data_IF_153465823299
#
_entry.id   IF_153465823299
#
_cell.length_a   1.000
_cell.length_b   1.000
_cell.length_c   1.000
_cell.angle_alpha   90.00
_cell.angle_beta   90.00
_cell.angle_gamma   90.00
#
_symmetry.space_group_name_H-M   'P 1'
#
loop_
_entity.id
_entity.type
_entity.pdbx_description
1 polymer ?
#
# COMPACT_ATOMS: atom_id res chain seq x y z
N UNK A 1 46.98 -10.21 14.40
CA UNK A 1 46.19 -10.83 12.88
C UNK A 1 44.56 -11.04 12.82
N UNK A 2 44.07 -10.62 13.70
CA UNK A 2 42.47 -10.12 13.17
C UNK A 2 42.55 -8.51 12.92
N UNK A 3 43.06 -7.87 13.92
CA UNK A 3 42.68 -6.48 13.83
C UNK A 3 43.56 -6.13 12.26
N UNK A 4 44.66 -6.59 12.11
CA UNK A 4 45.18 -6.11 11.16
C UNK A 4 44.18 -6.05 9.98
N UNK A 5 43.65 -7.18 9.79
CA UNK A 5 43.07 -7.51 7.91
C UNK A 5 41.74 -6.82 7.98
N UNK A 6 40.98 -6.46 9.62
CA UNK A 6 39.79 -5.50 9.66
C UNK A 6 40.62 -3.86 9.30
N UNK A 7 41.47 -3.39 9.51
CA UNK A 7 42.15 -2.58 9.46
C UNK A 7 42.15 -2.07 7.98
N UNK A 8 42.68 -3.22 7.29
CA UNK A 8 43.07 -3.05 5.35
C UNK A 8 41.60 -3.01 5.09
N UNK A 9 40.63 -3.79 5.24
CA UNK A 9 39.38 -3.45 4.87
C UNK A 9 38.51 -1.96 5.19
N UNK A 10 39.04 -1.91 6.28
CA UNK A 10 38.21 -0.15 5.92
C UNK A 10 38.79 0.64 5.44
N UNK A 11 40.63 0.48 5.43
CA UNK A 11 41.16 1.64 4.18
C UNK A 11 40.88 1.19 2.78
N UNK A 12 40.81 -0.10 2.08
CA UNK A 12 40.07 -0.05 0.89
C UNK A 12 38.88 0.20 0.47
N UNK A 13 38.18 0.10 1.40
CA UNK A 13 36.73 0.72 1.30
C UNK A 13 36.54 2.49 1.18
N UNK A 14 37.23 3.01 1.96
CA UNK A 14 37.15 4.22 2.05
C UNK A 14 38.10 4.76 0.86
N UNK A 15 39.33 4.11 0.62
CA UNK A 15 39.45 4.45 -0.81
C UNK A 15 38.45 4.07 -1.76
N UNK A 16 37.85 3.24 -2.08
CA UNK A 16 37.21 2.87 -2.80
C UNK A 16 35.80 4.32 -2.99
N UNK A 17 35.47 4.31 -2.31
CA UNK A 17 34.49 5.41 -1.92
C UNK A 17 34.85 6.32 -2.29
N UNK A 18 35.98 7.12 -2.63
CA UNK A 18 37.02 8.73 -3.13
C UNK A 18 37.47 7.81 -4.54
N UNK A 19 36.48 6.57 -5.06
CA UNK A 19 36.32 6.50 -6.62
C UNK A 19 38.25 5.67 -6.98
N UNK A 20 38.07 5.41 -6.27
CA UNK A 20 39.48 4.45 -6.55
C UNK A 20 38.68 2.92 -6.22
N UNK A 21 38.91 2.19 -6.98
CA UNK A 21 38.14 0.97 -7.66
C UNK A 21 39.05 -0.19 -7.29
N UNK A 22 40.40 0.25 -7.55
CA UNK A 22 41.37 -0.91 -7.48
C UNK A 22 42.30 -1.34 -6.58
N UNK A 23 42.04 -0.32 -5.57
CA UNK A 23 42.17 -0.82 -4.12
C UNK A 23 41.78 -2.03 -3.43
N UNK A 24 40.69 -2.28 -3.90
CA UNK A 24 40.00 -3.11 -2.88
C UNK A 24 40.83 -4.70 -4.48
N UNK A 25 40.94 -4.49 -5.43
CA UNK A 25 41.62 -5.74 -6.20
C UNK A 25 42.26 -6.09 -5.74
N UNK A 26 43.53 -5.04 -5.33
CA UNK A 26 45.02 -5.49 -4.67
C UNK A 26 44.87 -5.88 -3.63
N UNK A 27 44.29 -6.18 -3.08
CA UNK A 27 44.31 -7.22 -1.57
C UNK A 27 44.43 -8.78 -2.19
N UNK A 28 45.74 -9.36 -1.30
CA UNK A 28 46.01 -10.66 -2.15
C UNK A 28 44.88 -12.08 -1.64
N UNK A 29 44.30 -11.82 -0.56
CA UNK A 29 43.72 -12.57 -0.19
C UNK A 29 42.16 -12.37 -0.22
N UNK A 30 41.88 -13.79 -0.83
CA UNK A 30 40.50 -13.75 -1.45
C UNK A 30 39.41 -13.42 -0.53
N UNK A 31 39.58 -13.62 0.56
CA UNK A 31 38.39 -13.76 1.95
C UNK A 31 38.07 -12.36 2.57
N UNK A 32 39.36 -11.76 2.52
CA UNK A 32 39.34 -10.73 2.73
C UNK A 32 38.88 -9.47 1.59
N UNK A 33 39.21 -9.81 0.66
CA UNK A 33 38.59 -8.78 -0.57
C UNK A 33 37.28 -9.00 -0.86
N UNK A 34 36.82 -9.93 -1.07
CA UNK A 34 35.39 -10.57 -0.44
C UNK A 34 34.42 -9.49 0.12
N UNK A 35 35.08 -9.79 1.69
CA UNK A 35 34.74 -8.54 2.65
C UNK A 35 34.55 -7.72 2.89
N UNK A 36 35.91 -7.00 1.79
CA UNK A 36 35.71 -5.49 1.30
C UNK A 36 34.61 -5.01 0.63
N UNK A 37 34.65 -5.87 -0.46
CA UNK A 37 33.63 -6.07 -1.57
C UNK A 37 32.02 -5.81 -1.34
N UNK A 38 32.07 -6.67 0.11
CA UNK A 38 30.75 -6.70 0.79
C UNK A 38 30.57 -5.41 1.97
N UNK A 39 31.39 -4.71 2.16
CA UNK A 39 31.76 -3.43 3.04
C UNK A 39 31.11 -2.30 2.20
N UNK A 40 32.08 -2.18 0.81
CA UNK A 40 31.44 -1.33 0.21
C UNK A 40 30.18 -0.94 -0.42
N UNK A 41 29.96 -2.29 -0.66
CA UNK A 41 28.19 -2.55 -1.28
C UNK A 41 27.51 -2.02 -0.50
N UNK A 42 27.38 -2.13 1.24
CA UNK A 42 26.93 -2.14 2.38
C UNK A 42 27.27 -0.16 2.93
N UNK A 43 28.11 0.12 2.31
CA UNK A 43 28.36 1.79 3.05
C UNK A 43 28.16 2.63 1.38
N UNK A 44 27.77 1.98 0.34
CA UNK A 44 27.14 2.57 -0.45
C UNK A 44 25.69 2.46 -0.50
N UNK A 45 24.96 1.39 0.22
CA UNK A 45 23.38 1.38 0.53
C UNK A 45 23.14 2.34 1.68
N UNK A 46 24.22 2.71 2.46
CA UNK A 46 24.02 3.54 3.86
C UNK A 46 24.07 4.95 3.20
N UNK A 47 24.83 4.96 2.18
CA UNK A 47 24.87 6.86 1.86
C UNK A 47 23.87 6.91 0.77
N UNK A 48 23.12 6.13 -0.09
CA UNK A 48 22.48 6.35 -0.68
C UNK A 48 20.60 6.36 0.16
N UNK A 49 20.76 5.70 1.76
CA UNK A 49 19.65 5.86 2.39
C UNK A 49 19.66 7.17 3.28
N UNK A 50 21.22 7.91 3.63
CA UNK A 50 21.34 8.93 3.79
C UNK A 50 20.20 10.28 3.72
N UNK A 51 19.99 9.76 2.55
CA UNK A 51 19.78 11.11 1.29
C UNK A 51 18.02 11.13 1.48
N UNK A 52 17.40 10.09 2.54
CA UNK A 52 16.08 10.20 2.75
C UNK A 52 15.41 10.13 4.32
N UNK A 53 16.34 10.59 5.21
CA UNK A 53 15.57 10.87 6.39
C UNK A 53 15.52 12.27 6.58
N UNK A 54 13.96 12.56 6.83
CA UNK A 54 13.58 14.34 7.19
C UNK A 54 14.15 14.56 8.86
N UNK A 55 15.14 15.42 8.27
CA UNK A 55 15.43 16.13 9.54
C UNK A 55 14.22 17.18 10.14
N UNK A 56 13.74 17.09 11.38
CA UNK A 56 13.03 18.16 11.97
C UNK A 56 13.53 19.45 12.27
N UNK A 57 13.64 20.44 11.35
CA UNK A 57 14.17 21.46 11.75
C UNK A 57 12.91 22.24 12.08
N UNK A 58 12.34 23.15 13.17
CA UNK A 58 11.53 24.36 13.25
C UNK A 58 12.00 25.09 12.28
N UNK A 59 11.42 26.06 11.22
CA UNK A 59 11.49 27.29 10.50
C UNK A 59 10.39 27.37 9.60
N UNK A 60 9.62 28.37 10.59
CA UNK A 60 8.80 29.39 9.99
C UNK A 60 8.72 29.37 8.41
N UNK A 61 8.05 28.68 7.26
CA UNK A 61 8.43 29.32 6.23
C UNK A 61 6.62 29.32 5.60
N UNK A 62 6.67 30.67 5.05
CA UNK A 62 5.81 31.50 4.53
C UNK A 62 5.30 30.43 3.66
N UNK A 63 4.04 30.39 3.70
CA UNK A 63 3.28 29.71 2.11
C UNK A 63 4.17 30.07 0.82
N UNK A 64 4.78 29.52 0.22
CA UNK A 64 5.08 29.71 -1.54
C UNK A 64 3.98 29.40 -2.07
N UNK A 65 3.58 30.38 -2.35
CA UNK A 65 1.69 29.96 -3.49
C UNK A 65 2.13 29.34 -4.86
N UNK A 66 3.29 28.67 -5.02
CA UNK A 66 4.03 27.87 -6.48
C UNK A 66 4.10 26.45 -6.21
N UNK A 67 3.46 25.75 -5.53
CA UNK A 67 3.79 24.36 -5.29
C UNK A 67 2.81 23.65 -6.40
N UNK A 68 3.17 23.70 -7.66
CA UNK A 68 2.30 22.04 -8.45
C UNK A 68 1.84 21.73 -7.55
N UNK A 69 0.25 21.19 -7.56
CA UNK A 69 -0.38 19.92 -6.78
C UNK A 69 0.11 18.87 -7.63
N UNK A 70 0.23 18.41 -6.56
CA UNK A 70 0.13 16.70 -6.78
C UNK A 70 -1.65 16.09 -7.35
N UNK A 71 -0.88 15.46 -8.52
CA UNK A 71 -2.19 14.34 -9.07
C UNK A 71 -3.50 14.93 -7.72
N UNK A 72 -2.91 13.40 -6.67
CA UNK A 72 -4.14 13.23 -6.02
C UNK A 72 -4.32 14.49 -5.53
N UNK A 73 -4.14 15.54 -5.29
CA UNK A 73 -4.52 17.12 -4.26
C UNK A 73 -5.23 17.73 -5.35
N UNK A 74 -5.13 17.40 -6.95
CA UNK A 74 -6.01 18.38 -7.90
C UNK A 74 -7.37 17.40 -7.89
N UNK A 75 -6.86 16.00 -8.01
CA UNK A 75 -8.47 15.76 -8.03
C UNK A 75 -9.37 15.33 -7.01
N UNK A 76 -8.67 15.13 -5.64
CA UNK A 76 -9.46 16.04 -4.20
C UNK A 76 -10.04 16.99 -4.55
N UNK A 77 -9.29 18.29 -5.47
CA UNK A 77 -10.13 19.28 -5.23
C UNK A 77 -11.45 19.26 -6.05
N UNK A 78 -11.35 18.86 -7.08
CA UNK A 78 -12.26 18.64 -7.97
C UNK A 78 -13.18 17.94 -7.45
N UNK A 79 -13.39 16.94 -6.83
CA UNK A 79 -14.40 15.88 -5.59
C UNK A 79 -14.83 16.81 -4.92
N UNK A 80 -14.37 17.18 -4.32
CA UNK A 80 -14.71 18.28 -3.07
C UNK A 80 -15.50 19.76 -3.55
N UNK A 81 -15.11 19.91 -4.89
CA UNK A 81 -16.20 21.09 -5.71
C UNK A 81 -17.40 20.43 -6.17
N UNK A 82 -17.56 19.21 -6.53
CA UNK A 82 -18.46 18.73 -6.97
C UNK A 82 -19.29 17.98 -5.92
N UNK A 83 -18.46 17.30 -5.08
CA UNK A 83 -19.32 16.34 -3.65
C UNK A 83 -18.84 17.05 -2.62
N UNK A 84 -19.31 18.30 -1.84
CA UNK A 84 -18.82 18.78 -0.52
C UNK A 84 -19.13 17.83 0.34
N UNK A 85 -18.18 17.64 1.12
CA UNK A 85 -18.26 17.00 2.70
C UNK A 85 -17.82 15.54 1.97
N UNK A 86 -17.35 14.99 0.92
CA UNK A 86 -17.28 13.48 1.04
C UNK A 86 -15.84 12.83 1.32
N UNK A 87 -14.72 13.76 1.01
CA UNK A 87 -13.38 13.83 1.59
C UNK A 87 -13.26 13.99 3.20
N UNK A 88 -12.69 12.49 3.45
CA UNK A 88 -12.25 12.14 5.23
C UNK A 88 -11.45 12.40 5.28
N UNK A 89 -10.89 13.04 6.37
CA UNK A 89 -9.60 13.26 6.76
C UNK A 89 -8.80 14.23 6.18
N UNK A 90 -7.80 14.14 6.23
CA UNK A 90 -6.60 15.48 5.85
C UNK A 90 -5.50 14.71 4.64
N UNK A 91 -5.99 15.33 3.26
CA UNK A 91 -5.39 14.82 1.90
C UNK A 91 -4.15 14.59 1.89
N UNK A 92 -3.87 13.23 1.42
CA UNK A 92 -2.66 12.60 1.44
C UNK A 92 -1.81 13.43 -0.21
N UNK A 93 -0.77 13.14 -0.39
CA UNK A 93 -0.46 12.60 -1.85
C UNK A 93 -0.32 11.76 -2.48
N UNK A 94 -0.40 10.73 -1.86
CA UNK A 94 -0.84 9.59 -2.67
C UNK A 94 -2.18 8.89 -2.73
N UNK A 95 -3.08 8.97 -1.98
CA UNK A 95 -4.60 8.62 -1.74
C UNK A 95 -5.18 9.53 -1.23
N UNK A 96 -6.60 9.07 -1.56
CA UNK A 96 -7.29 10.12 -1.27
C UNK A 96 -8.68 9.17 -0.49
N UNK A 97 -9.00 9.91 0.88
CA UNK A 97 -10.08 9.20 1.77
C UNK A 97 -11.21 9.51 1.96
N UNK A 98 -12.17 8.88 1.13
CA UNK A 98 -13.59 9.29 1.30
C UNK A 98 -14.26 8.64 2.06
N UNK A 99 -15.85 9.26 2.51
CA UNK A 99 -16.82 8.92 2.89
C UNK A 99 -17.20 7.67 2.32
N UNK A 100 -18.12 6.60 2.27
CA UNK A 100 -18.93 5.30 2.12
C UNK A 100 -20.11 6.08 0.87
N UNK A 101 -20.91 7.31 1.93
CA UNK A 101 -21.98 7.63 1.18
C UNK A 101 -21.98 7.99 -0.30
N UNK A 102 -21.10 8.49 -0.92
CA UNK A 102 -21.40 9.14 -1.88
C UNK A 102 -20.19 8.44 -2.64
N UNK A 103 -19.83 7.26 -2.33
CA UNK A 103 -18.81 6.31 -3.21
C UNK A 103 -19.32 6.59 -4.51
N UNK A 104 -20.52 5.77 -4.95
CA UNK A 104 -21.29 5.29 -6.13
C UNK A 104 -21.00 6.83 -7.15
N UNK A 105 -21.45 7.65 -6.69
CA UNK A 105 -21.87 9.38 -7.56
C UNK A 105 -19.92 9.61 -7.89
N UNK A 106 -19.34 9.23 -7.32
CA UNK A 106 -18.12 9.89 -7.13
C UNK A 106 -17.15 9.08 -8.30
N UNK A 107 -17.54 7.34 -7.88
CA UNK A 107 -16.87 6.33 -8.89
C UNK A 107 -17.49 6.80 -10.67
N UNK A 108 -18.40 6.73 -10.53
CA UNK A 108 -19.18 7.42 -11.53
C UNK A 108 -18.86 8.90 -12.42
N UNK A 109 -18.12 9.36 -11.75
CA UNK A 109 -17.62 11.07 -11.88
C UNK A 109 -16.15 10.83 -12.20
N UNK A 110 -15.67 9.86 -11.80
CA UNK A 110 -14.21 9.68 -11.86
C UNK A 110 -13.95 8.55 -13.25
N UNK A 111 -14.85 7.87 -13.22
CA UNK A 111 -14.91 7.24 -14.64
C UNK A 111 -15.40 7.88 -15.72
N UNK A 112 -16.22 8.36 -15.72
CA UNK A 112 -17.39 9.73 -16.98
C UNK A 112 -16.43 10.90 -17.35
N UNK A 113 -15.65 11.62 -16.19
CA UNK A 113 -15.69 12.97 -16.67
C UNK A 113 -13.84 12.89 -17.26
N UNK A 114 -14.10 13.82 -18.64
CA UNK A 114 -13.38 13.73 -19.75
C UNK A 114 -11.71 14.48 -19.42
N UNK A 115 -11.80 14.61 -18.36
CA UNK A 115 -10.03 15.30 -17.72
C UNK A 115 -10.14 14.31 -16.51
N UNK A 116 -10.30 13.27 -16.39
CA UNK A 116 -10.34 11.82 -15.16
C UNK A 116 -10.17 10.83 -16.10
N UNK A 117 -11.19 10.36 -16.48
CA UNK A 117 -11.18 9.03 -17.59
C UNK A 117 -10.68 7.52 -16.60
N UNK A 118 -11.12 7.42 -15.82
CA UNK A 118 -10.49 6.42 -14.62
C UNK A 118 -11.57 4.93 -15.00
N UNK A 119 -10.91 4.60 -16.45
CA UNK A 119 -11.24 3.86 -17.16
C UNK A 119 -11.44 2.39 -16.35
N UNK A 120 -9.77 2.26 -15.98
CA UNK A 120 -9.39 0.71 -15.74
C UNK A 120 -9.99 0.90 -13.86
N UNK A 121 -10.21 0.11 -13.06
CA UNK A 121 -10.15 -0.38 -11.57
C UNK A 121 -8.87 -1.66 -11.77
N UNK A 122 -7.59 -1.42 -11.25
CA UNK A 122 -7.11 -2.38 -11.15
C UNK A 122 -6.86 -3.24 -10.02
N UNK A 123 -7.69 -3.01 -9.00
CA UNK A 123 -7.57 -3.63 -7.65
C UNK A 123 -8.70 -2.73 -6.27
N UNK A 124 -9.09 -3.73 -5.99
CA UNK A 124 -9.75 -3.57 -4.45
C UNK A 124 -9.74 -4.69 -3.56
N UNK A 125 -8.87 -4.19 -2.60
CA UNK A 125 -8.44 -4.33 -1.47
C UNK A 125 -8.95 -4.56 -0.49
N UNK A 126 -9.64 -5.19 0.21
CA UNK A 126 -9.80 -5.37 1.95
C UNK A 126 -8.43 -5.00 2.82
N UNK A 127 -8.64 -4.02 3.79
CA UNK A 127 -7.53 -3.97 4.92
C UNK A 127 -8.44 -3.98 6.23
N UNK A 128 -8.01 -4.68 7.39
CA UNK A 128 -8.56 -4.23 8.55
C UNK A 128 -7.40 -3.33 9.16
N UNK A 129 -7.30 -2.00 9.59
CA UNK A 129 -6.42 -1.47 9.76
C UNK A 129 -6.69 -0.90 11.38
N UNK A 130 -7.45 -2.12 11.97
CA UNK A 130 -7.12 -1.47 13.55
C UNK A 130 -8.23 -1.00 14.13
N UNK A 131 -8.83 -0.86 15.70
CA UNK A 131 -9.59 0.17 15.80
C UNK A 131 -10.80 0.56 15.25
N UNK A 132 -11.41 -1.21 15.12
CA UNK A 132 -12.83 -1.23 15.25
C UNK A 132 -12.82 -0.83 13.96
N UNK A 133 -12.06 -0.56 12.70
CA UNK A 133 -12.77 0.15 11.34
C UNK A 133 -11.65 -1.08 10.45
N UNK A 134 -12.68 -1.26 9.33
CA UNK A 134 -12.21 -1.86 7.64
C UNK A 134 -11.77 -0.29 6.88
N UNK A 135 -11.23 -0.81 6.10
CA UNK A 135 -10.56 -0.08 4.64
C UNK A 135 -10.86 -0.88 3.05
N UNK A 136 -11.65 -0.59 2.55
CA UNK A 136 -11.64 -0.89 1.51
C UNK A 136 -10.55 0.29 0.21
N UNK A 137 -9.88 -0.08 -0.36
CA UNK A 137 -8.69 0.16 -1.21
C UNK A 137 -8.86 -0.03 -2.42
N UNK A 138 -9.23 1.00 -3.52
CA UNK A 138 -9.35 0.83 -4.86
C UNK A 138 -8.34 1.79 -5.78
N UNK A 139 -7.61 0.71 -6.55
CA UNK A 139 -6.19 1.14 -7.31
C UNK A 139 -7.37 1.40 -9.05
N UNK A 140 -7.07 2.87 -9.15
CA UNK A 140 -7.76 2.96 -10.53
C UNK A 140 -6.58 3.56 -11.43
N UNK A 141 -6.76 3.39 -12.79
CA UNK A 141 -5.65 3.87 -13.64
C UNK A 141 -6.85 4.64 -14.92
N UNK A 142 -6.29 5.37 -15.01
CA UNK A 142 -6.74 6.04 -16.91
C UNK A 142 -5.65 5.82 -17.71
N UNK A 143 -6.18 5.36 -19.02
CA UNK A 143 -5.47 4.90 -19.74
C UNK A 143 -5.12 5.77 -21.10
N UNK A 144 -6.06 7.03 -20.66
CA UNK A 144 -5.59 8.26 -21.83
C UNK A 144 -4.91 8.85 -21.48
N UNK A 145 -5.12 9.13 -19.93
CA UNK A 145 -4.26 9.95 -19.12
C UNK A 145 -2.83 9.15 -18.51
N UNK A 146 -2.50 8.17 -18.32
CA UNK A 146 -1.72 7.31 -18.09
C UNK A 146 -1.05 7.65 -16.25
N UNK A 147 -2.63 8.51 -15.90
CA UNK A 147 -2.35 8.36 -14.53
C UNK A 147 -3.02 7.29 -13.56
N UNK A 148 -2.45 7.59 -12.47
CA UNK A 148 -3.23 6.11 -11.26
C UNK A 148 -3.43 7.35 -9.86
N UNK A 149 -4.09 6.32 -8.84
CA UNK A 149 -4.80 6.90 -8.04
C UNK A 149 -5.12 5.87 -7.01
N UNK A 150 -4.94 5.92 -5.65
CA UNK A 150 -5.91 5.33 -4.56
C UNK A 150 -6.50 5.96 -3.83
N UNK A 151 -7.70 5.57 -3.95
CA UNK A 151 -9.03 5.55 -3.14
C UNK A 151 -9.08 4.50 -2.16
N UNK A 152 -9.38 5.17 -0.61
CA UNK A 152 -9.55 4.83 0.30
C UNK A 152 -10.80 4.72 0.96
N UNK A 153 -12.01 4.15 1.84
CA UNK A 153 -13.13 4.13 1.78
C UNK A 153 -12.86 3.42 3.30
N UNK A 154 -13.14 3.96 4.36
CA UNK A 154 -12.96 3.62 6.24
C UNK A 154 -14.50 3.36 6.63
N UNK A 155 -14.75 1.99 6.95
CA UNK A 155 -15.91 2.03 7.50
C UNK A 155 -15.69 1.23 9.03
N UNK A 156 -16.60 1.32 9.58
CA UNK A 156 -16.60 0.44 10.89
C UNK A 156 -16.58 -0.81 10.83
N UNK A 157 -16.50 -1.54 11.73
CA UNK A 157 -16.18 -3.32 11.68
C UNK A 157 -18.08 -3.35 12.22
N UNK A 158 -18.79 -2.56 12.74
CA UNK A 158 -20.02 -2.79 13.45
C UNK A 158 -20.86 -2.97 12.42
N UNK A 159 -20.60 -1.74 11.24
CA UNK A 159 -21.47 -1.52 9.95
C UNK A 159 -20.28 -1.19 8.58
N UNK A 160 -20.32 -2.73 8.15
CA UNK A 160 -19.72 -2.31 7.02
C UNK A 160 -19.60 -2.53 5.96
N UNK A 161 -20.03 -1.27 5.85
CA UNK A 161 -21.50 -1.35 4.04
C UNK A 161 -20.60 0.07 3.59
N UNK A 162 -20.14 -0.34 2.32
CA UNK A 162 -20.13 0.43 1.21
C UNK A 162 -20.78 0.05 -0.39
N UNK A 163 -21.20 1.35 -0.45
CA UNK A 163 -21.99 1.42 -2.06
C UNK A 163 -21.00 0.25 -2.78
N UNK A 164 -21.41 -0.56 -3.87
CA UNK A 164 -20.63 -1.75 -4.84
C UNK A 164 -20.55 -0.31 -6.09
N UNK A 165 -19.07 -1.18 -6.99
CA UNK A 165 -19.16 -0.45 -8.05
C UNK A 165 -18.65 -1.30 -8.95
N UNK A 166 -19.31 -2.23 -9.18
CA UNK A 166 -19.59 -3.32 -10.12
C UNK A 166 -20.52 -2.68 -11.42
N UNK A 167 -21.46 -2.05 -11.59
CA UNK A 167 -22.21 -1.82 -12.51
C UNK A 167 -21.10 -0.54 -12.79
N UNK A 168 -20.23 -0.08 -12.38
CA UNK A 168 -19.59 1.34 -13.31
C UNK A 168 -17.81 0.22 -13.48
N UNK A 169 -17.10 -0.21 -12.96
CA UNK A 169 -16.17 -1.36 -13.48
C UNK A 169 -16.76 -2.65 -13.20
N UNK A 170 -17.04 -3.41 -14.04
CA UNK A 170 -16.85 -4.84 -13.91
C UNK A 170 -16.46 -5.83 -13.27
N UNK A 171 -15.24 -5.29 -13.49
CA UNK A 171 -14.20 -6.16 -12.29
C UNK A 171 -14.55 -6.02 -11.17
N UNK A 172 -14.73 -4.95 -10.56
CA UNK A 172 -15.61 -4.76 -9.57
C UNK A 172 -16.10 -6.14 -8.93
N UNK A 173 -17.04 -6.38 -8.91
CA UNK A 173 -17.34 -7.98 -8.90
C UNK A 173 -16.68 -8.76 -8.21
N UNK A 174 -15.56 -9.40 -8.79
CA UNK A 174 -14.62 -9.99 -8.26
C UNK A 174 -14.31 -9.66 -7.21
N UNK A 175 -13.51 -8.71 -7.10
CA UNK A 175 -12.77 -8.42 -6.18
C UNK A 175 -13.75 -7.57 -4.73
N UNK A 176 -14.72 -7.42 -5.45
CA UNK A 176 -15.82 -6.93 -3.75
C UNK A 176 -16.42 -8.05 -2.94
N UNK A 177 -16.38 -9.16 -3.91
CA UNK A 177 -16.84 -10.74 -3.40
C UNK A 177 -15.42 -11.03 -2.61
N UNK A 178 -14.15 -10.68 -2.82
CA UNK A 178 -13.18 -11.44 -2.47
C UNK A 178 -12.50 -10.65 -1.17
N UNK A 179 -13.29 -9.72 -1.11
CA UNK A 179 -13.43 -8.34 -0.12
C UNK A 179 -14.18 -8.90 1.40
N UNK A 180 -15.27 -8.89 0.65
CA UNK A 180 -16.87 -9.23 1.60
C UNK A 180 -16.11 -10.91 1.94
N UNK A 181 -15.49 -11.57 1.04
CA UNK A 181 -15.38 -12.85 1.87
C UNK A 181 -14.21 -12.78 2.56
N UNK A 182 -13.17 -12.28 2.55
CA UNK A 182 -12.34 -12.20 3.69
C UNK A 182 -12.34 -11.63 4.98
N UNK A 183 -13.17 -9.97 4.72
CA UNK A 183 -13.10 -9.02 5.39
C UNK A 183 -14.45 -8.78 6.12
N UNK A 184 -15.71 -9.61 5.23
CA UNK A 184 -17.43 -9.17 5.97
C UNK A 184 -17.49 -7.83 5.79
N UNK A 185 -16.94 -7.24 4.73
CA UNK A 185 -17.18 -5.69 3.87
C UNK A 185 -18.45 -6.13 2.86
N UNK A 186 -19.47 -5.42 3.48
CA UNK A 186 -20.56 -5.34 2.39
C UNK A 186 -20.89 -4.51 1.50
N UNK A 187 -21.10 -5.00 0.32
CA UNK A 187 -21.12 -4.48 -1.05
C UNK A 187 -22.63 -4.11 -1.14
N UNK A 188 -22.99 -2.63 -0.72
CA UNK A 188 -24.79 -2.70 -0.92
C UNK A 188 -24.89 -2.39 -2.74
N UNK A 189 -26.03 -3.19 -2.93
CA UNK A 189 -26.27 -3.00 -4.37
C UNK A 189 -25.57 -3.92 -5.21
N UNK A 190 -24.77 -4.81 -4.76
CA UNK A 190 -24.15 -5.48 -5.78
C UNK A 190 -24.91 -6.62 -5.86
N UNK A 191 -24.44 -7.52 -7.06
CA UNK A 191 -26.24 -8.43 -7.76
C UNK A 191 -25.90 -9.70 -7.33
N UNK A 192 -24.88 -9.98 -7.13
CA UNK A 192 -24.25 -11.54 -6.76
C UNK A 192 -23.47 -11.69 -4.94
N UNK A 193 -23.49 -10.60 -4.42
CA UNK A 193 -22.88 -10.94 -3.54
C UNK A 193 -22.76 -12.21 -2.35
N UNK A 194 -21.70 -13.28 -2.52
CA UNK A 194 -21.68 -14.25 -1.83
C UNK A 194 -19.76 -14.74 -1.86
N UNK A 195 -19.49 -15.62 -0.72
CA UNK A 195 -18.32 -15.98 -0.92
C UNK A 195 -17.95 -15.88 -2.06
N UNK A 196 -16.00 -16.71 -2.50
CA UNK A 196 -15.86 -16.99 -3.62
C UNK A 196 -14.59 -17.79 -3.40
N UNK A 197 -13.88 -17.88 -2.31
CA UNK A 197 -12.64 -18.50 -1.77
C UNK A 197 -13.06 -19.19 -0.45
N UNK A 198 -13.87 -19.09 -0.25
CA UNK A 198 -14.06 -19.90 1.32
C UNK A 198 -15.82 -20.28 0.88
N UNK A 199 -16.20 -21.65 1.51
CA UNK A 199 -17.24 -22.51 1.38
C UNK A 199 -18.53 -21.23 2.24
N UNK A 200 -19.32 -21.56 1.65
CA UNK A 200 -20.71 -20.20 1.98
C UNK A 200 -21.16 -20.32 3.66
N UNK A 201 -20.83 -21.49 4.03
CA UNK A 201 -21.05 -22.13 5.70
C UNK A 201 -19.71 -21.43 6.38
N UNK A 202 -18.60 -20.96 5.85
CA UNK A 202 -17.33 -21.16 6.25
C UNK A 202 -17.95 -19.95 7.85
N UNK A 203 -17.20 -20.07 8.90
CA UNK A 203 -17.91 -19.22 9.79
C UNK A 203 -16.50 -17.85 9.90
N UNK A 204 -16.86 -16.81 10.06
CA UNK A 204 -15.97 -15.88 10.00
C UNK A 204 -15.18 -15.43 9.34
N UNK A 205 -14.52 -14.12 9.20
CA UNK A 205 -13.74 -13.29 8.20
C UNK A 205 -12.78 -13.67 8.33
N UNK A 206 -11.53 -14.20 7.73
CA UNK A 206 -10.33 -15.24 7.70
C UNK A 206 -8.77 -13.88 8.10
N UNK A 207 -9.03 -12.72 7.27
CA UNK A 207 -8.18 -11.51 7.54
C UNK A 207 -8.36 -10.54 8.02
N UNK A 208 -9.29 -10.47 9.09
CA UNK A 208 -9.78 -10.04 9.86
C UNK A 208 -8.18 -10.05 11.09
N UNK A 209 -8.31 -9.30 11.78
CA UNK A 209 -6.96 -9.39 13.08
C UNK A 209 -7.75 -9.86 14.29
N UNK A 210 -9.08 -9.64 14.35
CA UNK A 210 -9.62 -10.65 15.93
C UNK A 210 -10.17 -11.86 15.02
N UNK A 211 -9.86 -12.35 13.59
CA UNK A 211 -10.39 -14.12 13.73
C UNK A 211 -9.41 -14.61 14.43
N UNK A 212 -10.84 -15.43 15.11
CA UNK A 212 -10.16 -17.11 15.48
C UNK A 212 -10.50 -18.04 14.74
N UNK A 213 -9.34 -19.19 14.41
CA UNK A 213 -9.55 -20.15 13.67
C UNK A 213 -10.07 -21.33 14.14
N UNK A 214 -11.47 -21.90 13.18
CA UNK A 214 -12.36 -22.79 13.89
C UNK A 214 -11.16 -24.16 14.28
N UNK A 215 -11.66 -24.72 15.20
CA UNK A 215 -10.67 -26.14 15.81
C UNK A 215 -11.28 -27.13 14.55
N UNK A 216 -12.27 -27.55 13.71
CA UNK A 216 -13.19 -28.34 13.12
C UNK A 216 -14.00 -27.91 11.84
N UNK A 217 -13.94 -27.96 10.70
CA UNK A 217 -15.12 -28.35 9.53
C UNK A 217 -15.48 -29.60 9.46
N UNK A 218 -16.81 -29.46 9.21
CA UNK A 218 -17.33 -30.84 9.23
C UNK A 218 -16.92 -31.98 9.35
N UNK A 219 -16.09 -31.97 10.71
CA UNK A 219 -15.72 -32.88 11.40
C UNK A 219 -13.90 -33.32 10.89
N UNK A 220 -13.58 -32.29 10.05
CA UNK A 220 -12.32 -32.31 9.94
C UNK A 220 -11.31 -31.22 10.48
N UNK A 221 -10.57 -31.78 11.55
CA UNK A 221 -9.53 -30.91 12.12
C UNK A 221 -9.13 -30.06 11.53
N UNK A 222 -9.30 -28.81 11.54
CA UNK A 222 -8.10 -28.09 11.08
C UNK A 222 -6.76 -27.68 12.01
N UNK A 223 -5.71 -27.75 10.90
CA UNK A 223 -4.35 -27.86 11.93
C UNK A 223 -3.98 -26.51 11.62
N UNK A 224 -3.99 -26.36 13.14
CA UNK A 224 -2.79 -24.83 13.70
C UNK A 224 -1.91 -25.34 12.86
N UNK A 225 -1.13 -24.05 11.94
CA UNK A 225 -0.02 -23.50 11.76
C UNK A 225 1.29 -23.35 12.82
N UNK A 226 2.08 -24.21 12.88
CA UNK A 226 3.21 -23.99 14.05
C UNK A 226 3.86 -23.03 13.87
N UNK A 227 4.19 -22.03 14.83
CA UNK A 227 4.62 -20.79 14.33
C UNK A 227 5.89 -21.33 14.39
N UNK A 228 6.42 -21.32 13.05
CA UNK A 228 7.96 -21.44 12.97
C UNK A 228 8.00 -22.56 11.93
N UNK A 229 8.98 -22.29 10.61
CA UNK A 229 9.25 -23.45 9.75
C UNK A 229 10.15 -24.36 10.58
N UNK A 230 10.26 -25.18 11.40
CA UNK A 230 11.40 -25.91 11.59
C UNK A 230 12.04 -26.84 10.52
#
# INVERSE_FOLDING_TARGET
MSEDKEKLISEAVEKALKGDKEAINSIEDRVTRAKAKAALVKAQRNQTMVIEEPTDTNSEETPNKNQKLNLSQEIAQKIEKKFPKSIDGEQNEKWIQLKPENWFEIANYLKSDEGLLFDSLQCNTGVDIGEEFLESRYNLHSMKHLNSIEIRIKVSIENPEIPSVEKIWRVADWFERETYDMFGIVFSSHSDLRRILLPEDWEGWPLRKDYEVQETYHGIVIPKVKEGWE
#
